data_IF_001728829404
#
_entry.id   IF_001728829404
#
_cell.length_a   1.000
_cell.length_b   1.000
_cell.length_c   1.000
_cell.angle_alpha   90.00
_cell.angle_beta   90.00
_cell.angle_gamma   90.00
#
_symmetry.space_group_name_H-M   'P 1'
#
loop_
_entity.id
_entity.type
_entity.pdbx_description
1 polymer ?
#
# COMPACT_ATOMS: atom_id res chain seq x y z
N UNK A 1 0.39 -8.34 -1.78
CA UNK A 1 1.02 -8.27 -0.26
C UNK A 1 0.74 -8.95 1.12
N UNK A 2 -0.54 -9.36 1.30
CA UNK A 2 -0.65 -10.27 2.20
C UNK A 2 0.06 -11.87 2.55
N UNK A 3 0.16 -11.99 0.89
CA UNK A 3 0.57 -13.23 0.47
C UNK A 3 2.32 -13.10 1.05
N UNK A 4 2.86 -12.15 0.47
CA UNK A 4 4.15 -11.94 0.46
C UNK A 4 4.31 -11.62 2.10
N UNK A 5 3.38 -11.48 2.76
CA UNK A 5 4.07 -11.23 3.78
C UNK A 5 3.53 -12.52 5.22
N UNK A 6 3.33 -13.33 4.58
CA UNK A 6 2.67 -14.93 5.15
C UNK A 6 4.18 -15.91 4.02
N UNK A 7 4.74 -15.66 3.19
CA UNK A 7 5.24 -16.11 2.13
C UNK A 7 6.70 -15.60 1.99
N UNK A 8 7.62 -15.45 3.04
CA UNK A 8 8.81 -14.50 2.86
C UNK A 8 9.93 -14.53 2.17
N UNK A 9 10.52 -16.21 1.47
CA UNK A 9 11.56 -16.83 1.02
C UNK A 9 11.70 -17.17 0.31
N UNK A 10 10.68 -17.40 -1.03
CA UNK A 10 10.43 -18.30 -2.40
C UNK A 10 10.56 -17.54 -3.62
N UNK A 11 10.86 -18.21 -4.73
CA UNK A 11 10.97 -17.64 -5.92
C UNK A 11 9.71 -16.57 -5.83
N UNK A 12 8.29 -17.21 -5.71
CA UNK A 12 6.89 -16.65 -5.76
C UNK A 12 7.02 -15.64 -5.24
N UNK A 13 7.55 -15.26 -4.35
CA UNK A 13 7.90 -14.05 -3.57
C UNK A 13 8.25 -12.46 -4.38
N UNK A 14 9.46 -13.33 -5.27
CA UNK A 14 10.15 -12.40 -6.03
C UNK A 14 9.37 -11.57 -7.31
N UNK A 15 8.67 -12.88 -7.90
CA UNK A 15 7.89 -12.42 -9.14
C UNK A 15 6.64 -11.91 -8.75
N UNK A 16 5.61 -11.90 -7.70
CA UNK A 16 5.13 -10.64 -7.25
C UNK A 16 5.47 -9.66 -6.55
N UNK A 17 6.50 -9.61 -5.94
CA UNK A 17 7.23 -8.07 -6.06
C UNK A 17 7.18 -7.40 -7.57
N UNK A 18 7.77 -8.02 -8.41
CA UNK A 18 7.53 -7.85 -9.38
C UNK A 18 6.25 -7.01 -10.08
N UNK A 19 5.40 -7.87 -9.92
CA UNK A 19 4.19 -7.76 -10.17
C UNK A 19 3.02 -6.72 -9.72
N UNK A 20 3.38 -6.66 -8.91
CA UNK A 20 2.89 -5.51 -7.50
C UNK A 20 3.27 -4.22 -7.83
N UNK A 21 4.12 -3.86 -8.22
CA UNK A 21 5.47 -2.74 -8.57
C UNK A 21 4.69 -2.59 -10.02
N UNK A 22 4.09 -3.14 -11.13
CA UNK A 22 4.27 -3.05 -12.25
C UNK A 22 2.85 -2.74 -12.23
N UNK A 23 1.76 -3.19 -10.94
CA UNK A 23 0.49 -3.27 -11.14
C UNK A 23 0.20 -1.79 -10.63
N UNK A 24 0.81 -1.03 -9.63
CA UNK A 24 1.00 0.24 -8.75
C UNK A 24 1.09 1.04 -10.28
N UNK A 25 2.47 1.24 -10.95
CA UNK A 25 3.22 1.74 -11.88
C UNK A 25 1.90 2.07 -12.96
N UNK A 26 0.56 0.68 -13.39
CA UNK A 26 0.31 1.37 -14.41
C UNK A 26 -1.12 1.32 -13.92
N UNK A 27 -1.80 1.59 -12.96
CA UNK A 27 -2.30 2.49 -12.20
C UNK A 27 -2.41 3.64 -11.89
N UNK A 28 -0.88 4.26 -11.92
CA UNK A 28 -1.28 5.68 -10.90
C UNK A 28 -0.24 6.46 -12.04
N UNK A 29 -0.91 7.52 -12.25
CA UNK A 29 -0.39 8.42 -13.50
C UNK A 29 -0.49 9.85 -12.76
N UNK A 30 1.52 10.18 -12.16
CA UNK A 30 1.19 11.72 -12.00
C UNK A 30 1.60 12.44 -13.06
N UNK A 31 0.94 13.64 -13.15
CA UNK A 31 1.40 14.69 -14.50
C UNK A 31 1.28 15.92 -13.40
N UNK A 32 2.04 17.56 -14.20
CA UNK A 32 1.97 18.41 -13.52
C UNK A 32 0.48 19.06 -13.28
N UNK A 33 -0.21 18.86 -14.16
CA UNK A 33 -1.85 19.45 -14.02
C UNK A 33 -2.94 18.28 -13.29
N UNK A 34 -2.84 17.26 -13.64
CA UNK A 34 -3.42 16.10 -13.24
C UNK A 34 -3.10 14.48 -12.50
N UNK A 35 -3.24 14.22 -11.27
CA UNK A 35 -2.66 12.58 -10.92
C UNK A 35 -4.18 11.88 -11.49
N UNK A 36 -3.64 10.50 -11.66
CA UNK A 36 -4.93 9.66 -11.86
C UNK A 36 -4.05 8.48 -10.96
N UNK A 37 -5.79 7.57 -10.12
CA UNK A 37 -5.76 6.55 -9.74
C UNK A 37 -6.50 5.50 -10.62
N UNK A 38 -6.19 4.78 -10.85
CA UNK A 38 -7.06 3.69 -11.75
C UNK A 38 -6.97 2.07 -11.21
N UNK A 39 -7.64 2.13 -9.81
CA UNK A 39 -7.88 1.13 -9.24
C UNK A 39 -9.10 0.36 -8.70
N UNK A 40 -10.11 0.85 -9.55
CA UNK A 40 -11.49 0.32 -9.27
C UNK A 40 -12.51 1.32 -10.14
N UNK A 41 -13.37 0.36 -11.06
CA UNK A 41 -14.09 0.35 -12.09
C UNK A 41 -15.82 0.48 -10.75
N UNK A 42 -15.76 2.00 -10.37
CA UNK A 42 -16.94 1.84 -9.70
C UNK A 42 -18.30 2.46 -10.70
N UNK A 43 -18.94 1.34 -10.49
CA UNK A 43 -20.37 1.76 -11.19
C UNK A 43 -21.18 1.95 -10.18
N UNK A 44 -21.70 3.25 -10.23
CA UNK A 44 -22.88 3.36 -9.10
C UNK A 44 -24.15 3.61 -9.42
N UNK A 45 -25.07 2.65 -9.66
CA UNK A 45 -26.00 2.60 -9.88
C UNK A 45 -26.77 3.81 -9.08
N UNK A 46 -27.22 5.23 -9.51
CA UNK A 46 -27.88 6.25 -8.58
C UNK A 46 -29.40 5.87 -8.27
N UNK A 47 -30.13 4.77 -9.10
CA UNK A 47 -31.51 4.33 -9.14
C UNK A 47 -31.50 3.61 -7.84
N UNK A 48 -30.13 2.93 -7.13
CA UNK A 48 -30.67 1.86 -5.93
C UNK A 48 -30.79 2.87 -4.52
N UNK A 49 -30.34 3.87 -4.43
CA UNK A 49 -30.26 5.07 -3.82
C UNK A 49 -31.38 6.05 -3.04
N UNK A 50 -31.85 5.40 -1.91
CA UNK A 50 -33.13 6.38 -1.23
C UNK A 50 -32.32 7.09 -0.78
N UNK A 51 -31.37 7.29 -0.36
CA UNK A 51 -31.09 8.30 0.80
C UNK A 51 -29.02 8.86 0.77
N UNK A 52 -28.86 10.04 1.62
CA UNK A 52 -27.05 10.08 1.08
C UNK A 52 -26.00 9.11 2.29
N UNK A 53 -27.45 8.54 3.15
CA UNK A 53 -26.62 8.02 4.32
C UNK A 53 -26.27 5.99 3.65
N UNK A 54 -27.21 6.03 2.61
CA UNK A 54 -26.94 4.78 1.94
C UNK A 54 -25.65 4.67 0.88
N UNK A 55 -25.43 6.16 0.63
CA UNK A 55 -23.45 5.74 0.32
C UNK A 55 -22.88 5.44 1.04
N UNK A 56 -22.57 4.17 1.35
CA UNK A 56 -21.72 3.40 1.76
C UNK A 56 -20.50 3.69 0.66
N UNK A 57 -19.42 3.79 0.53
CA UNK A 57 -18.34 4.10 0.06
C UNK A 57 -17.91 2.39 -0.30
N UNK A 58 -17.68 2.10 -1.26
CA UNK A 58 -17.24 0.40 -1.30
C UNK A 58 -15.71 0.94 -0.67
N UNK A 59 -14.71 0.14 -0.17
CA UNK A 59 -13.67 -0.05 0.34
C UNK A 59 -12.83 0.58 -0.92
N UNK A 60 -13.21 -0.06 -1.81
CA UNK A 60 -12.14 0.29 -3.35
C UNK A 60 -12.17 1.60 -3.61
N UNK A 61 -13.46 2.61 -2.97
CA UNK A 61 -13.87 3.81 -3.22
C UNK A 61 -13.15 4.60 -2.13
N UNK A 62 -13.29 4.16 -0.79
CA UNK A 62 -12.13 4.98 0.17
C UNK A 62 -10.75 4.54 -0.30
N UNK A 63 -10.08 3.51 -0.40
CA UNK A 63 -8.63 3.46 -1.06
C UNK A 63 -8.13 4.04 -1.99
N UNK A 64 -9.21 4.32 -3.25
CA UNK A 64 -8.93 5.15 -4.24
C UNK A 64 -9.02 7.15 -3.89
N UNK A 65 -9.78 7.15 -3.21
CA UNK A 65 -9.91 8.58 -2.68
C UNK A 65 -8.71 8.48 -1.77
N UNK A 66 -7.93 8.23 -0.82
CA UNK A 66 -7.10 8.33 -0.17
C UNK A 66 -5.53 8.27 -0.96
N UNK A 67 -5.88 6.94 -1.93
CA UNK A 67 -4.44 6.46 -2.60
C UNK A 67 -4.34 8.49 -3.71
N UNK A 68 -5.77 9.05 -4.13
CA UNK A 68 -5.65 9.82 -5.05
C UNK A 68 -5.01 11.41 -4.06
N UNK A 69 -5.33 11.46 -3.10
CA UNK A 69 -4.62 12.27 -2.21
C UNK A 69 -3.46 12.61 -1.79
N UNK A 70 -3.12 11.08 -1.68
CA UNK A 70 -1.47 11.04 -1.53
C UNK A 70 -0.77 11.12 -2.57
N UNK A 71 -0.98 11.05 -3.92
CA UNK A 71 -0.37 11.90 -4.94
C UNK A 71 -0.23 13.23 -5.14
N UNK A 72 -1.23 14.04 -4.15
CA UNK A 72 -0.83 15.34 -4.19
C UNK A 72 1.07 15.85 -3.86
N UNK A 73 1.45 17.05 -5.13
CA UNK A 73 2.95 17.00 -4.57
C UNK A 73 3.88 15.90 -5.04
N UNK A 74 3.48 15.11 -5.56
CA UNK A 74 4.55 14.05 -6.45
C UNK A 74 4.40 14.44 -8.00
N UNK A 75 5.71 14.32 -8.18
CA UNK A 75 6.39 14.70 -9.75
C UNK A 75 6.27 13.87 -10.71
N UNK A 76 6.45 12.46 -10.04
CA UNK A 76 6.94 11.78 -11.53
C UNK A 76 6.48 10.19 -10.41
N UNK A 77 6.65 9.25 -11.01
CA UNK A 77 6.67 7.76 -10.31
C UNK A 77 7.53 6.98 -10.35
N UNK A 78 8.35 7.07 -9.55
CA UNK A 78 9.40 6.17 -9.07
C UNK A 78 9.06 5.09 -7.94
N UNK A 79 10.08 4.48 -7.15
CA UNK A 79 9.77 4.00 -5.98
C UNK A 79 10.06 4.68 -4.50
N UNK A 80 11.11 5.71 -4.55
CA UNK A 80 11.04 6.65 -3.72
C UNK A 80 9.25 7.09 -3.95
N UNK A 81 8.73 7.94 -4.34
CA UNK A 81 7.68 8.28 -4.70
C UNK A 81 6.44 7.37 -4.26
N UNK A 82 6.69 5.99 -4.49
CA UNK A 82 5.43 5.09 -4.81
C UNK A 82 5.04 5.11 -2.87
N UNK A 83 6.90 5.06 -2.57
CA UNK A 83 6.68 4.51 -0.67
C UNK A 83 5.90 5.78 -0.15
N UNK A 84 6.22 7.38 -0.61
CA UNK A 84 5.99 8.28 -0.32
C UNK A 84 4.32 8.52 -0.18
N UNK A 85 3.65 7.88 -1.28
CA UNK A 85 2.36 7.74 -1.62
C UNK A 85 1.52 6.62 -0.23
N UNK A 86 2.74 6.04 -0.72
CA UNK A 86 1.34 4.46 0.27
C UNK A 86 1.66 5.28 1.90
N UNK A 87 2.74 6.02 2.39
CA UNK A 87 2.90 6.37 3.82
C UNK A 87 1.59 7.64 3.96
N UNK A 88 1.58 8.42 3.04
CA UNK A 88 0.75 9.45 3.01
C UNK A 88 -1.30 8.93 2.86
N UNK A 89 -1.31 7.82 2.31
CA UNK A 89 -2.44 7.04 2.15
C UNK A 89 -2.54 6.44 3.31
N UNK A 90 -1.58 5.70 3.95
CA UNK A 90 -1.83 5.17 5.96
C UNK A 90 -2.68 5.78 6.50
N UNK A 91 -1.69 7.98 6.81
CA UNK A 91 -1.88 8.83 7.90
C UNK A 91 -3.59 9.14 7.10
N UNK A 92 -3.84 9.40 5.64
CA UNK A 92 -5.34 9.98 5.23
C UNK A 92 -6.47 8.48 5.98
N UNK A 93 -5.92 7.51 5.34
CA UNK A 93 -6.84 6.30 5.93
C UNK A 93 -6.81 6.02 7.24
N UNK A 94 -5.86 6.13 8.21
CA UNK A 94 -6.15 5.97 10.09
C UNK A 94 -7.03 6.88 10.61
N UNK A 95 -6.82 8.35 10.01
CA UNK A 95 -7.68 9.87 10.30
C UNK A 95 -8.93 9.38 9.71
N UNK A 96 -9.36 9.43 8.89
CA UNK A 96 -10.58 9.62 8.34
C UNK A 96 -11.85 8.23 8.51
N UNK A 97 -10.97 7.20 7.49
CA UNK A 97 -11.52 6.06 7.07
C UNK A 97 -11.45 4.87 7.96
N UNK A 98 -10.58 4.44 8.42
CA UNK A 98 -10.53 3.11 9.39
C UNK A 98 -11.38 2.93 10.24
N UNK A 99 -12.04 3.71 10.70
CA UNK A 99 -12.79 2.71 11.95
C UNK A 99 -14.03 2.50 11.27
N UNK A 100 -14.92 2.96 10.21
CA UNK A 100 -15.63 2.05 9.04
C UNK A 100 -14.88 1.23 8.29
N UNK A 101 -13.92 1.30 7.91
CA UNK A 101 -13.27 0.13 6.89
C UNK A 101 -12.49 -0.93 7.75
N UNK A 102 -12.00 -0.95 8.65
CA UNK A 102 -10.64 -2.01 9.33
C UNK A 102 -10.48 -2.84 7.91
N UNK A 103 -9.00 -3.04 8.29
CA UNK A 103 -8.34 -3.79 6.89
C UNK A 103 -7.26 -4.00 7.61
N UNK A 104 -7.12 -5.74 8.24
CA UNK A 104 -5.60 -6.18 8.17
C UNK A 104 -4.06 -6.08 7.92
N UNK A 105 -4.07 -5.95 6.45
CA UNK A 105 -2.86 -5.48 5.98
C UNK A 105 -2.61 -3.90 6.48
N UNK A 106 -3.91 -3.03 6.30
CA UNK A 106 -3.26 -1.45 6.49
C UNK A 106 -2.55 -1.18 7.58
N UNK A 107 -3.86 -1.95 9.05
CA UNK A 107 -3.31 -2.34 10.53
C UNK A 107 -1.82 -3.02 10.23
N UNK A 108 -1.42 -3.81 9.90
CA UNK A 108 -0.21 -4.17 9.61
C UNK A 108 1.37 -3.36 9.11
N UNK A 109 0.78 -2.43 8.42
CA UNK A 109 1.23 -1.27 7.12
C UNK A 109 1.59 -0.25 8.18
N UNK A 110 0.13 -0.05 9.23
CA UNK A 110 0.58 0.99 10.08
C UNK A 110 1.79 0.83 11.42
N UNK A 111 1.48 -0.33 12.08
CA UNK A 111 2.54 -1.21 12.42
C UNK A 111 3.70 -1.32 12.10
N UNK A 112 3.92 -1.49 10.67
CA UNK A 112 5.50 -1.11 10.00
C UNK A 112 5.89 0.67 10.41
N UNK A 113 4.88 1.29 10.06
CA UNK A 113 4.69 3.02 10.12
C UNK A 113 5.46 3.89 11.14
N UNK A 114 4.43 3.07 12.36
CA UNK A 114 4.70 3.15 13.67
C UNK A 114 6.23 3.22 14.36
N UNK A 115 6.77 2.10 13.85
CA UNK A 115 7.97 1.59 14.13
C UNK A 115 9.75 2.18 13.27
N UNK A 116 8.57 3.02 12.11
CA UNK A 116 9.74 3.49 11.25
C UNK A 116 10.49 2.76 10.29
N UNK A 117 9.44 1.35 9.91
CA UNK A 117 10.37 0.48 9.27
C UNK A 117 9.02 0.54 7.85
N UNK A 118 8.31 1.55 7.74
CA UNK A 118 7.04 1.37 6.05
C UNK A 118 8.54 1.38 5.31
N UNK A 119 9.23 2.60 5.39
CA UNK A 119 9.46 2.99 4.09
C UNK A 119 10.86 1.80 3.48
N UNK A 120 11.72 1.10 4.51
CA UNK A 120 12.70 -0.44 4.10
C UNK A 120 11.62 -1.29 3.81
N UNK A 121 10.11 -1.42 4.25
CA UNK A 121 9.47 -2.68 3.86
C UNK A 121 8.83 -2.24 2.32
N UNK A 122 8.82 -1.20 1.93
CA UNK A 122 8.27 -0.56 0.63
C UNK A 122 9.18 -0.76 -0.17
N UNK A 123 10.25 -0.67 0.22
CA UNK A 123 11.58 -0.53 -1.01
C UNK A 123 11.69 -2.35 -1.15
N UNK A 124 11.74 -3.10 -0.30
CA UNK A 124 11.52 -4.36 -0.36
C UNK A 124 10.13 -4.89 -0.54
N UNK A 125 9.49 -4.63 -0.69
CA UNK A 125 8.23 -5.24 -1.42
C UNK A 125 8.49 -5.08 -2.75
N UNK A 126 8.84 -4.25 -3.24
CA UNK A 126 8.96 -3.68 -4.84
C UNK A 126 10.35 -3.44 -5.81
N UNK A 127 11.60 -4.02 -5.35
CA UNK A 127 12.74 -4.72 -5.38
C UNK A 127 12.88 -4.82 -6.96
N UNK A 128 12.33 -6.01 -6.84
CA UNK A 128 11.78 -6.49 -8.25
C UNK A 128 11.32 -5.92 -9.19
N UNK A 129 10.60 -5.11 -9.36
CA UNK A 129 9.95 -4.10 -10.18
C UNK A 129 10.81 -3.12 -10.75
N UNK A 130 11.65 -2.49 -9.86
CA UNK A 130 12.61 -1.47 -9.66
C UNK A 130 13.96 -1.53 -9.35
N UNK A 131 14.43 -2.82 -9.81
CA UNK A 131 15.97 -3.03 -8.86
C UNK A 131 17.04 -2.30 -8.90
N UNK A 132 17.13 -0.92 -9.74
CA UNK A 132 18.23 -0.27 -9.63
C UNK A 132 18.12 0.99 -9.02
N UNK A 133 16.59 0.98 -8.70
CA UNK A 133 16.19 2.22 -7.46
C UNK A 133 16.32 1.93 -6.13
N UNK A 134 16.60 0.00 -6.04
CA UNK A 134 16.23 -0.22 -4.93
C UNK A 134 17.40 -0.05 -4.19
N UNK A 135 19.04 -0.73 -5.67
CA UNK A 135 20.10 -0.48 -5.04
C UNK A 135 20.23 0.43 -4.24
N UNK A 136 20.09 2.10 -5.42
CA UNK A 136 20.14 3.24 -5.13
C UNK A 136 20.03 3.37 -3.42
N UNK A 137 18.77 3.34 -3.43
CA UNK A 137 18.41 3.41 -2.13
C UNK A 137 18.59 2.47 -0.46
N UNK A 138 19.34 0.98 -1.16
CA UNK A 138 19.98 0.53 -0.63
C UNK A 138 21.19 0.61 0.35
N UNK A 139 22.28 1.14 -0.64
CA UNK A 139 23.52 1.59 -0.71
C UNK A 139 23.02 3.22 0.59
N UNK A 140 22.12 4.18 0.53
CA UNK A 140 21.89 4.86 1.51
C UNK A 140 21.81 4.72 3.10
N UNK A 141 20.82 3.40 2.85
CA UNK A 141 19.87 3.48 3.26
C UNK A 141 19.93 1.89 4.69
N UNK A 142 21.29 1.22 4.11
CA UNK A 142 21.73 0.02 4.62
C UNK A 142 21.07 -0.44 6.06
N UNK A 143 21.35 0.61 6.71
CA UNK A 143 21.06 0.31 8.38
C UNK A 143 19.55 0.54 8.51
N UNK A 144 19.03 0.93 8.18
CA UNK A 144 17.30 0.82 8.30
C UNK A 144 16.90 -0.33 7.76
N UNK A 145 17.42 -1.07 6.52
CA UNK A 145 16.79 -2.11 5.66
C UNK A 145 17.45 -2.78 6.56
N UNK A 146 18.44 -3.09 7.45
CA UNK A 146 18.83 -4.07 8.13
C UNK A 146 18.15 -4.39 9.85
N UNK A 147 17.43 -3.23 9.91
CA UNK A 147 16.75 -3.23 11.09
C UNK A 147 15.06 -3.71 10.96
N UNK A 148 14.83 -3.14 9.39
CA UNK A 148 13.54 -4.17 9.00
C UNK A 148 13.70 -5.40 8.98
N UNK A 149 14.77 -5.75 8.13
CA UNK A 149 14.52 -7.43 7.83
C UNK A 149 14.89 -8.15 9.27
N UNK A 150 15.56 -7.69 10.41
CA UNK A 150 15.65 -8.09 11.51
C UNK A 150 13.99 -8.19 12.70
N UNK A 151 13.20 -7.65 12.16
CA UNK A 151 12.02 -7.15 12.56
C UNK A 151 10.81 -7.85 11.70
N UNK A 152 11.32 -7.89 10.58
CA UNK A 152 10.65 -8.52 9.53
C UNK A 152 10.35 -9.87 9.95
N UNK A 153 11.51 -10.66 10.05
CA UNK A 153 12.06 -12.15 10.48
C UNK A 153 11.60 -12.53 11.40
N UNK A 154 11.03 -11.58 12.25
CA UNK A 154 10.95 -13.06 13.70
C UNK A 154 9.47 -13.39 13.61
N UNK A 155 9.17 -14.49 14.03
CA UNK A 155 7.71 -14.88 14.14
C UNK A 155 6.44 -14.48 14.42
N UNK A 156 6.76 -13.49 15.77
CA UNK A 156 6.10 -12.68 16.23
C UNK A 156 5.31 -11.49 15.18
N UNK A 157 6.06 -11.20 13.89
CA UNK A 157 5.93 -10.14 13.21
C UNK A 157 5.02 -10.54 11.76
N UNK A 158 4.65 -11.60 11.75
CA UNK A 158 4.18 -12.18 10.40
C UNK A 158 2.74 -11.75 10.38
N UNK A 159 2.49 -10.79 9.76
CA UNK A 159 0.48 -10.80 9.39
C UNK A 159 -0.21 -12.19 9.84
N UNK A 160 -1.13 -12.16 10.74
CA UNK A 160 -2.19 -12.81 11.34
C UNK A 160 -3.69 -12.84 10.56
N UNK A 161 -3.79 -13.80 9.49
CA UNK A 161 -5.13 -13.00 8.92
C UNK A 161 -6.31 -14.36 9.36
N UNK A 162 -7.32 -14.16 10.16
CA UNK A 162 -8.32 -14.95 10.68
C UNK A 162 -9.99 -14.68 10.48
N UNK A 163 -10.71 -14.95 10.13
CA UNK A 163 -12.05 -15.41 9.87
C UNK A 163 -12.42 -13.68 10.65
N UNK A 164 -12.16 -13.45 11.42
CA UNK A 164 -12.29 -11.93 12.07
C UNK A 164 -11.96 -10.41 11.49
N UNK A 165 -10.82 -11.05 11.42
CA UNK A 165 -10.06 -9.20 10.71
C UNK A 165 -9.94 -9.44 9.10
N UNK A 166 -10.41 -10.78 8.32
CA UNK A 166 -10.19 -10.52 7.44
C UNK A 166 -10.88 -9.59 6.55
N UNK A 167 -10.56 -9.56 5.27
CA UNK A 167 -10.93 -8.19 4.21
C UNK A 167 -12.91 -9.04 4.24
N UNK A 168 -13.97 -8.06 4.61
CA UNK A 168 -15.63 -8.67 4.23
C UNK A 168 -15.45 -6.85 3.25
N UNK A 169 -16.39 -8.00 2.17
CA UNK A 169 -16.08 -7.26 1.04
C UNK A 169 -17.52 -6.31 1.69
#
# INVERSE_FOLDING_TARGET
EIFMNLERTTQRTLDLSELLYNTYKSSITIGKDKSQVDFCKIFVDVSEFESEEDLKFSLCAVYAKNFILATIDEVAFDLSSLSSIRTKFLENYFKDDFKNHPNVLFEYQKELLDNNLFDAYNHYLFQMGAPEEFDIWLEANGKEYDEFVEWYTRNENIIEVVSDNRFIR
#
